data_IF_154313234016
#
_entry.id   IF_154313234016
#
_cell.length_a   1.000
_cell.length_b   1.000
_cell.length_c   1.000
_cell.angle_alpha   90.00
_cell.angle_beta   90.00
_cell.angle_gamma   90.00
#
_symmetry.space_group_name_H-M   'P 1'
#
loop_
_entity.id
_entity.type
_entity.pdbx_description
1 polymer ?
#
# COMPACT_ATOMS: atom_id res chain seq x y z
N UNK A 1 -23.59 -20.51 -2.40
CA UNK A 1 -23.70 -18.75 -1.84
C UNK A 1 -22.54 -18.31 -1.43
N UNK A 2 -21.70 -17.63 -1.79
CA UNK A 2 -20.81 -17.13 -1.23
C UNK A 2 -21.37 -15.44 -0.68
N UNK A 3 -21.29 -15.35 0.45
CA UNK A 3 -22.22 -14.02 0.91
C UNK A 3 -20.60 -12.81 0.50
N UNK A 4 -21.47 -11.88 -0.41
CA UNK A 4 -20.26 -11.20 -0.84
C UNK A 4 -19.84 -10.31 0.57
N UNK A 5 -18.57 -9.83 0.83
CA UNK A 5 -18.54 -9.31 1.94
C UNK A 5 -18.45 -7.55 1.59
N UNK A 6 -19.32 -7.09 2.80
CA UNK A 6 -19.12 -5.89 2.82
C UNK A 6 -18.30 -4.56 2.39
N UNK A 7 -18.16 -3.67 2.08
CA UNK A 7 -17.13 -2.26 1.99
C UNK A 7 -16.41 -2.40 3.65
N UNK A 8 -16.96 -2.07 4.43
CA UNK A 8 -16.83 -2.25 6.00
C UNK A 8 -16.21 -3.77 6.09
N UNK A 9 -16.16 -4.45 5.78
CA UNK A 9 -15.42 -5.85 6.25
C UNK A 9 -14.10 -5.68 5.11
N UNK A 10 -14.33 -5.00 4.43
CA UNK A 10 -13.27 -5.44 3.35
C UNK A 10 -12.24 -3.83 4.24
N UNK A 11 -12.66 -3.16 4.02
CA UNK A 11 -11.70 -2.14 4.77
C UNK A 11 -11.18 -2.47 6.18
N UNK A 12 -11.68 -2.99 7.00
CA UNK A 12 -11.28 -3.54 7.93
C UNK A 12 -9.82 -4.74 7.77
N UNK A 13 -10.57 -5.53 7.00
CA UNK A 13 -8.99 -6.69 6.69
C UNK A 13 -7.74 -5.66 6.56
N UNK A 14 -8.25 -4.86 5.32
CA UNK A 14 -7.35 -3.98 5.01
C UNK A 14 -6.66 -3.16 6.19
N UNK A 15 -7.18 -2.89 7.10
CA UNK A 15 -6.41 -2.43 8.16
C UNK A 15 -5.27 -2.94 8.75
N UNK A 16 -6.25 -4.18 9.00
CA UNK A 16 -5.24 -5.38 9.87
C UNK A 16 -4.75 -6.04 9.20
N UNK A 17 -4.77 -6.06 7.81
CA UNK A 17 -3.27 -6.24 7.35
C UNK A 17 -2.02 -5.40 7.56
N UNK A 18 -2.29 -4.03 7.54
CA UNK A 18 -1.73 -3.01 7.50
C UNK A 18 -0.73 -2.97 8.55
N UNK A 19 -1.82 -3.31 10.01
CA UNK A 19 -1.27 -3.07 11.05
C UNK A 19 -0.55 -3.93 11.62
N UNK A 20 -0.91 -5.58 10.43
CA UNK A 20 0.40 -6.76 10.76
C UNK A 20 1.80 -6.36 10.49
N UNK A 21 1.70 -5.71 8.96
CA UNK A 21 2.79 -5.38 8.70
C UNK A 21 3.76 -4.10 9.24
N UNK A 22 2.74 -2.98 9.87
CA UNK A 22 3.50 -2.46 11.22
C UNK A 22 4.25 -3.36 11.60
N UNK A 23 3.47 -4.08 12.60
CA UNK A 23 4.02 -4.99 14.04
C UNK A 23 5.45 -6.09 13.57
N UNK A 24 4.86 -6.47 12.04
CA UNK A 24 6.41 -7.09 11.47
C UNK A 24 7.73 -5.90 11.99
N UNK A 25 7.58 -4.65 11.84
CA UNK A 25 8.61 -4.04 10.82
C UNK A 25 8.98 -2.34 12.47
N UNK A 26 8.00 -2.97 13.71
CA UNK A 26 8.24 -2.47 14.66
C UNK A 26 9.13 -3.74 15.98
N UNK A 27 9.49 -4.68 15.76
CA UNK A 27 10.04 -5.95 16.31
C UNK A 27 11.63 -5.66 16.35
N UNK A 28 12.27 -4.32 15.98
CA UNK A 28 13.44 -4.53 16.12
C UNK A 28 14.78 -5.26 15.33
N UNK A 29 14.17 -5.91 14.22
CA UNK A 29 15.32 -7.21 13.76
C UNK A 29 15.98 -6.20 12.75
N UNK A 30 16.60 -6.91 12.24
CA UNK A 30 17.85 -6.65 11.08
C UNK A 30 17.23 -6.83 9.73
N UNK A 31 16.76 -5.55 9.15
CA UNK A 31 15.85 -5.50 7.82
C UNK A 31 16.51 -5.37 7.03
N UNK A 32 17.95 -5.90 6.60
CA UNK A 32 18.41 -6.00 5.57
C UNK A 32 18.44 -7.30 4.81
N UNK A 33 17.68 -8.45 5.20
CA UNK A 33 17.92 -9.67 4.54
C UNK A 33 17.13 -9.56 3.40
N UNK A 34 17.70 -9.98 2.27
CA UNK A 34 17.06 -9.78 0.80
C UNK A 34 16.10 -10.74 0.84
N UNK A 35 14.89 -10.84 0.72
CA UNK A 35 13.73 -11.20 0.46
C UNK A 35 13.12 -11.87 -0.63
N UNK A 36 13.27 -10.89 -2.30
CA UNK A 36 12.81 -11.28 -3.70
C UNK A 36 14.82 -10.99 -4.41
N UNK A 37 14.95 -10.92 -5.39
CA UNK A 37 16.15 -11.15 -6.40
C UNK A 37 17.00 -9.90 -5.51
N UNK A 38 17.06 -8.86 -5.68
CA UNK A 38 17.47 -7.66 -4.77
C UNK A 38 17.22 -7.09 -3.82
N UNK A 39 15.44 -7.29 -3.75
CA UNK A 39 15.11 -6.46 -2.38
C UNK A 39 15.49 -6.67 -0.93
N UNK A 40 15.84 -6.01 -0.30
CA UNK A 40 15.49 -6.08 1.23
C UNK A 40 14.63 -6.14 1.86
N UNK A 41 13.92 -6.64 2.64
CA UNK A 41 12.99 -6.43 3.83
C UNK A 41 12.60 -4.86 3.82
N UNK A 42 13.58 -4.21 3.98
CA UNK A 42 13.54 -3.13 4.22
C UNK A 42 13.09 -2.48 2.93
N UNK A 43 13.64 -2.67 1.83
CA UNK A 43 13.18 -2.56 0.57
C UNK A 43 11.47 -2.42 0.20
N UNK A 44 11.27 -3.79 0.54
CA UNK A 44 9.64 -4.36 0.65
C UNK A 44 8.57 -2.94 1.00
N UNK A 45 9.34 -2.78 2.18
CA UNK A 45 8.38 -1.41 2.79
C UNK A 45 8.20 -0.39 2.15
N UNK A 46 9.46 0.08 1.01
CA UNK A 46 9.64 0.93 0.52
C UNK A 46 8.76 1.21 -0.26
N UNK A 47 8.42 -0.44 -0.49
CA UNK A 47 7.74 -0.52 -2.44
C UNK A 47 6.37 -0.09 -2.27
N UNK A 48 5.82 -0.90 -1.06
CA UNK A 48 4.33 -1.35 -0.52
C UNK A 48 3.91 0.80 0.07
N UNK A 49 4.87 0.99 0.75
CA UNK A 49 4.87 2.77 0.88
C UNK A 49 4.39 3.43 -0.82
N UNK A 50 5.16 3.33 -1.48
CA UNK A 50 5.26 4.18 -2.51
C UNK A 50 3.77 4.20 -3.26
N UNK A 51 3.43 2.82 -2.93
CA UNK A 51 1.83 2.71 -3.57
C UNK A 51 1.11 3.22 -2.72
N UNK A 52 1.03 3.10 -1.56
CA UNK A 52 0.29 3.23 -0.34
C UNK A 52 -0.08 4.77 -0.62
N UNK A 53 1.23 5.64 -0.68
CA UNK A 53 1.21 7.18 -0.64
C UNK A 53 0.18 7.77 -2.11
N UNK A 54 0.66 7.10 -3.26
CA UNK A 54 0.10 7.11 -3.91
C UNK A 54 -1.43 7.15 -4.20
N UNK A 55 -2.30 6.01 -3.50
CA UNK A 55 -3.11 5.81 -3.42
C UNK A 55 -3.69 6.93 -2.19
N UNK A 56 -3.58 7.13 -1.35
CA UNK A 56 -3.94 8.28 -0.63
C UNK A 56 -4.02 9.36 -1.02
N UNK A 57 -2.31 9.95 -1.78
CA UNK A 57 -2.76 11.14 -2.82
C UNK A 57 -3.80 11.34 -3.65
N UNK A 58 -4.29 10.23 -4.30
CA UNK A 58 -5.38 9.98 -5.07
C UNK A 58 -7.24 10.22 -4.55
N UNK A 59 -6.94 8.88 -3.15
CA UNK A 59 -8.33 9.26 -2.92
C UNK A 59 -8.70 10.63 -2.08
N UNK A 60 -7.70 11.47 -1.53
CA UNK A 60 -7.98 12.79 -1.07
C UNK A 60 -7.86 13.78 -2.56
N UNK A 61 -7.78 13.96 -3.39
CA UNK A 61 -7.48 15.00 -4.21
C UNK A 61 -8.81 14.39 -5.24
N UNK A 62 -9.40 13.02 -5.24
CA UNK A 62 -10.79 13.39 -5.24
C UNK A 62 -11.86 13.81 -4.90
N UNK A 63 -11.54 13.41 -3.02
CA UNK A 63 -12.50 14.53 -2.22
C UNK A 63 -12.40 16.21 -2.45
N UNK A 64 -11.40 16.38 -2.67
CA UNK A 64 -10.91 18.13 -2.61
C UNK A 64 -11.16 18.45 -4.18
N UNK A 65 -12.07 17.66 -4.83
CA UNK A 65 -12.40 18.34 -6.52
C UNK A 65 -10.93 18.72 -6.97
N UNK A 66 -9.65 18.14 -6.51
CA UNK A 66 -8.41 18.22 -7.54
C UNK A 66 -7.98 17.04 -8.56
N UNK A 67 -7.23 17.35 -9.36
CA UNK A 67 -7.17 15.99 -10.32
C UNK A 67 -6.00 14.86 -9.69
N UNK A 68 -6.41 13.97 -9.75
CA UNK A 68 -5.44 13.13 -9.43
C UNK A 68 -4.13 12.88 -10.55
N UNK A 69 -3.08 12.26 -9.57
CA UNK A 69 -1.55 12.23 -9.98
C UNK A 69 -1.52 10.93 -9.97
N UNK A 70 -2.12 9.71 -10.80
CA UNK A 70 -1.19 8.45 -10.24
C UNK A 70 -0.02 7.87 -11.08
N UNK A 71 0.42 7.18 -10.19
CA UNK A 71 1.74 6.85 -11.19
C UNK A 71 1.95 6.77 -12.75
N UNK A 72 3.44 7.29 -13.13
CA UNK A 72 3.45 6.97 -14.58
C UNK A 72 4.68 5.99 -14.90
N UNK A 73 4.82 5.53 -16.16
CA UNK A 73 5.57 3.99 -16.70
C UNK A 73 5.75 3.44 -16.47
N UNK A 74 6.17 1.84 -17.18
CA UNK A 74 6.04 0.05 -16.77
C UNK A 74 5.71 0.21 -14.93
N UNK A 75 4.85 -1.11 -15.04
CA UNK A 75 5.15 -1.61 -13.63
C UNK A 75 6.25 -1.62 -13.21
N UNK A 76 7.34 -2.77 -13.64
CA UNK A 76 8.54 -2.55 -13.20
C UNK A 76 9.80 -1.26 -12.98
N UNK A 77 9.39 -0.28 -13.76
CA UNK A 77 9.60 1.24 -13.47
C UNK A 77 9.32 2.06 -12.28
N UNK A 78 8.17 1.29 -12.00
CA UNK A 78 7.18 2.45 -10.82
C UNK A 78 7.65 1.43 -9.52
N UNK A 79 7.55 0.35 -9.64
CA UNK A 79 8.29 -0.51 -8.88
C UNK A 79 9.79 0.04 -7.99
N UNK A 80 10.39 -0.42 -8.94
CA UNK A 80 11.92 0.11 -9.12
C UNK A 80 12.32 1.76 -8.59
N UNK A 81 11.40 2.86 -9.10
CA UNK A 81 11.03 4.26 -8.75
C UNK A 81 10.68 4.44 -7.01
N UNK A 82 9.86 3.73 -6.50
CA UNK A 82 9.22 3.10 -5.15
C UNK A 82 10.17 2.32 -4.18
N UNK A 83 11.51 1.71 -4.50
CA UNK A 83 12.16 1.13 -3.97
C UNK A 83 13.45 1.84 -3.48
N UNK A 84 13.75 2.68 -4.82
CA UNK A 84 15.01 3.83 -4.88
C UNK A 84 14.39 5.11 -3.74
N UNK A 85 13.43 5.37 -4.13
CA UNK A 85 12.90 6.88 -3.46
C UNK A 85 13.29 6.63 -1.93
N UNK A 86 12.87 5.49 -1.16
CA UNK A 86 13.09 5.29 0.11
C UNK A 86 14.38 4.67 0.77
N UNK A 87 15.53 4.24 -0.50
CA UNK A 87 16.67 3.19 0.07
C UNK A 87 17.74 4.32 1.37
N UNK A 88 17.32 5.46 1.65
CA UNK A 88 18.54 6.18 2.73
C UNK A 88 17.07 6.03 4.23
N UNK A 89 16.23 5.82 3.75
CA UNK A 89 14.87 6.51 4.21
C UNK A 89 14.86 5.45 5.72
N UNK A 90 14.92 5.63 6.99
CA UNK A 90 15.18 4.89 7.90
C UNK A 90 13.41 4.44 8.02
N UNK A 91 13.71 2.85 8.07
CA UNK A 91 12.01 2.21 8.72
C UNK A 91 11.56 2.66 9.61
N UNK A 92 11.41 3.60 10.84
CA UNK A 92 10.68 4.21 11.71
C UNK A 92 10.34 5.23 11.08
N UNK A 93 10.53 6.01 10.13
CA UNK A 93 10.21 6.75 8.83
C UNK A 93 9.02 6.47 8.32
N UNK A 94 9.71 5.21 7.40
CA UNK A 94 8.94 4.57 6.32
C UNK A 94 7.28 3.90 7.02
N UNK A 95 7.49 3.49 8.33
CA UNK A 95 6.37 2.72 9.24
C UNK A 95 5.02 4.19 9.41
N UNK A 96 6.22 5.29 9.97
CA UNK A 96 5.06 6.72 10.12
C UNK A 96 4.72 7.22 9.18
N UNK A 97 5.03 7.10 8.13
CA UNK A 97 4.24 7.49 6.55
C UNK A 97 3.47 6.58 6.42
N UNK A 98 3.57 5.32 5.94
CA UNK A 98 2.55 4.43 6.12
C UNK A 98 1.07 4.61 6.70
N UNK A 99 1.26 4.91 8.02
CA UNK A 99 0.46 5.01 8.81
C UNK A 99 -0.27 6.22 8.44
N UNK A 100 0.25 7.08 8.44
CA UNK A 100 -0.31 8.86 7.57
C UNK A 100 -0.82 8.30 6.63
N UNK A 101 -0.42 7.46 5.23
CA UNK A 101 -1.37 7.07 4.30
C UNK A 101 -2.57 6.37 4.42
N UNK A 102 -2.34 5.49 5.25
CA UNK A 102 -3.48 4.60 5.64
C UNK A 102 -4.72 5.72 6.54
N UNK A 103 -3.98 6.44 7.41
CA UNK A 103 -4.98 7.13 8.16
C UNK A 103 -6.04 7.82 6.88
N UNK A 104 -5.40 8.77 5.78
CA UNK A 104 -5.38 9.63 4.75
C UNK A 104 -6.63 8.62 3.78
N UNK A 105 -6.45 7.65 3.21
CA UNK A 105 -7.00 6.70 2.35
C UNK A 105 -8.28 5.70 3.32
N UNK A 106 -8.39 5.85 4.66
CA UNK A 106 -9.43 5.18 5.88
C UNK A 106 -10.64 6.75 5.79
N UNK A 107 -10.26 8.27 5.77
CA UNK A 107 -10.58 8.98 5.91
C UNK A 107 -11.52 9.48 5.03
N UNK A 108 -11.16 9.14 3.51
CA UNK A 108 -11.43 9.18 2.40
C UNK A 108 -12.02 8.42 1.65
N UNK A 109 -11.92 6.94 1.86
CA UNK A 109 -12.08 5.79 0.98
C UNK A 109 -13.53 6.02 0.98
N UNK A 110 -14.72 5.89 1.58
CA UNK A 110 -16.00 5.43 1.60
C UNK A 110 -16.86 7.14 1.39
N UNK A 111 -16.15 7.90 0.91
CA UNK A 111 -16.63 9.38 0.51
C UNK A 111 -17.05 9.14 -1.30
N UNK A 112 -18.28 9.95 -1.08
CA UNK A 112 -19.76 9.31 -2.43
C UNK A 112 -18.78 9.93 -3.23
N UNK A 113 -18.17 11.25 -3.09
CA UNK A 113 -17.63 11.41 -4.57
C UNK A 113 -16.29 10.29 -5.26
N UNK A 114 -15.88 9.24 -3.93
CA UNK A 114 -15.34 8.02 -4.47
C UNK A 114 -15.86 7.05 -5.77
N UNK A 115 -16.15 6.91 -6.81
CA UNK A 115 -16.28 5.99 -7.59
C UNK A 115 -15.76 4.98 -8.06
N UNK A 116 -14.73 5.59 -8.48
CA UNK A 116 -13.45 5.21 -8.97
C UNK A 116 -11.47 5.90 -8.79
N UNK A 117 -11.07 4.89 -8.46
CA UNK A 117 -9.77 5.40 -7.92
C UNK A 117 -8.86 5.27 -8.90
N UNK A 118 -8.06 6.27 -9.72
CA UNK A 118 -6.89 5.85 -10.54
C UNK A 118 -5.73 5.12 -10.01
N UNK A 119 -5.19 4.47 -10.69
CA UNK A 119 -4.04 3.48 -10.25
C UNK A 119 -2.46 3.69 -10.43
N UNK A 120 -2.48 3.69 -12.00
CA UNK A 120 -1.54 3.66 -12.90
C UNK A 120 -1.90 4.21 -14.01
N UNK A 121 -1.01 5.71 -14.66
CA UNK A 121 -1.08 6.08 -16.15
C UNK A 121 -1.60 4.99 -16.91
N UNK A 122 -2.06 4.81 -17.64
CA UNK A 122 -2.61 3.99 -18.68
C UNK A 122 -2.99 2.57 -18.26
N UNK A 123 -3.75 2.31 -16.92
CA UNK A 123 -4.20 1.29 -16.82
C UNK A 123 -5.58 1.65 -16.06
N UNK A 124 -6.71 0.45 -16.15
CA UNK A 124 -7.64 0.64 -15.41
C UNK A 124 -7.49 1.57 -14.25
N UNK A 125 -9.13 1.66 -14.02
CA UNK A 125 -9.29 2.45 -12.17
C UNK A 125 -10.11 1.52 -11.97
N UNK A 126 -10.22 1.72 -10.32
CA UNK A 126 -10.43 -0.02 -9.41
C UNK A 126 -11.83 1.04 -8.74
N UNK A 127 -12.59 -0.05 -8.64
CA UNK A 127 -13.83 0.80 -7.64
C UNK A 127 -13.11 0.69 -5.99
N UNK A 128 -13.86 1.80 -5.17
CA UNK A 128 -13.19 1.49 -3.27
C UNK A 128 -12.95 -0.30 -3.17
N UNK A 129 -14.18 -0.93 -3.22
CA UNK A 129 -14.02 -2.13 -3.13
C UNK A 129 -12.72 -3.21 -3.75
N UNK A 130 -12.81 -2.80 -5.19
CA UNK A 130 -11.87 -3.77 -5.79
C UNK A 130 -10.56 -3.15 -5.42
N UNK A 131 -10.08 -1.94 -5.27
CA UNK A 131 -8.77 -1.26 -4.20
C UNK A 131 -8.78 -1.80 -3.47
N UNK A 132 -9.49 -2.11 -1.97
CA UNK A 132 -9.00 -2.56 -0.89
C UNK A 132 -9.03 -3.79 -1.14
N UNK A 133 -9.55 -4.65 -1.92
CA UNK A 133 -9.33 -6.14 -1.84
C UNK A 133 -7.90 -6.37 -2.54
N UNK A 134 -7.55 -5.60 -3.65
CA UNK A 134 -6.09 -5.22 -4.08
C UNK A 134 -4.99 -5.24 -3.27
N UNK A 135 -5.05 -4.22 -2.42
CA UNK A 135 -3.71 -3.78 -1.16
C UNK A 135 -3.99 -4.65 -0.05
N UNK A 136 -5.31 -5.34 -0.12
CA UNK A 136 -5.16 -6.34 0.89
C UNK A 136 -4.49 -7.65 0.48
N UNK A 137 -4.60 -8.09 -0.45
CA UNK A 137 -3.86 -9.11 -1.51
C UNK A 137 -2.63 -9.03 -1.54
N UNK A 138 -2.09 -7.48 -1.86
CA UNK A 138 -1.21 -7.05 -2.31
C UNK A 138 0.24 -7.87 -1.07
N UNK A 139 -0.42 -6.75 0.75
CA UNK A 139 0.34 -6.52 1.47
C UNK A 139 0.52 -8.00 2.04
N UNK A 140 -0.52 -8.80 2.09
CA UNK A 140 -0.87 -10.31 2.54
C UNK A 140 0.05 -11.03 1.91
N UNK A 141 0.43 -11.07 0.69
CA UNK A 141 1.32 -11.66 -0.29
C UNK A 141 2.80 -11.34 0.47
N UNK A 142 3.34 -9.94 0.16
CA UNK A 142 4.59 -9.55 1.29
C UNK A 142 4.97 -9.81 2.29
N UNK A 143 4.01 -9.91 3.23
CA UNK A 143 3.85 -10.24 4.45
C UNK A 143 4.03 -11.89 4.90
N UNK A 144 3.33 -12.64 4.02
CA UNK A 144 3.74 -13.62 3.79
C UNK A 144 4.86 -14.67 3.56
N UNK A 145 5.86 -13.48 2.92
CA UNK A 145 7.10 -13.75 2.30
C UNK A 145 8.00 -13.31 3.42
N UNK A 146 7.74 -12.17 3.95
CA UNK A 146 8.50 -11.81 4.99
C UNK A 146 8.26 -12.38 6.43
N UNK A 147 7.46 -13.15 6.65
CA UNK A 147 7.61 -13.94 7.74
C UNK A 147 7.90 -15.82 7.60
N UNK A 148 8.16 -15.63 6.05
CA UNK A 148 8.85 -17.44 6.00
C UNK A 148 10.06 -17.11 5.73
N UNK A 149 10.57 -15.73 5.58
CA UNK A 149 11.91 -15.43 5.55
C UNK A 149 12.63 -15.13 6.94
N UNK A 150 11.61 -14.68 8.03
CA UNK A 150 12.47 -14.32 9.71
C UNK A 150 11.84 -15.09 9.93
N UNK A 151 11.40 -16.99 9.81
CA UNK A 151 11.62 -17.75 10.76
C UNK A 151 12.53 -18.43 11.27
#
# INVERSE_FOLDING_TARGET
MRLERSINEILKSEQDIVTDLLVFYDDGKDYSKIIYTDWSAKDVLGHILSWHESFARNVSDIVEDRKPNPLKGSLYEVNENGVRQFKETPIRELSQRLIEAQKIINENILNKKIELIPYKKGSRSYSPQEHLEVVYKHIKNHLTDLNKAYK
#
